data_IF_043302530319
#
_entry.id   IF_043302530319
#
_cell.length_a   1.000
_cell.length_b   1.000
_cell.length_c   1.000
_cell.angle_alpha   90.00
_cell.angle_beta   90.00
_cell.angle_gamma   90.00
#
_symmetry.space_group_name_H-M   'P 1'
#
loop_
_entity.id
_entity.type
_entity.pdbx_description
1 polymer ?
#
# COMPACT_ATOMS: atom_id res chain seq x y z
N UNK A 1 -17.95 14.59 4.70
CA UNK A 1 -17.59 13.30 4.68
C UNK A 1 -16.05 14.02 5.60
N UNK A 2 -14.73 13.68 6.55
CA UNK A 2 -14.14 13.74 6.71
C UNK A 2 -12.84 12.80 5.68
N UNK A 3 -11.99 13.58 5.19
CA UNK A 3 -11.35 12.34 4.21
C UNK A 3 -10.54 11.33 5.09
N UNK A 4 -10.98 10.04 5.59
CA UNK A 4 -10.20 9.38 5.80
C UNK A 4 -9.11 8.61 5.16
N UNK A 5 -8.31 9.33 5.54
CA UNK A 5 -6.86 8.87 4.76
C UNK A 5 -5.50 9.77 4.20
N UNK A 6 -5.63 10.98 5.13
CA UNK A 6 -5.01 11.81 4.32
C UNK A 6 -3.45 11.88 4.28
N UNK A 7 -2.94 10.78 4.64
CA UNK A 7 -1.44 10.39 4.37
C UNK A 7 -0.68 9.91 3.05
N UNK A 8 -0.04 10.13 2.20
CA UNK A 8 0.52 10.31 0.99
C UNK A 8 1.32 8.26 1.47
N UNK A 9 1.74 8.13 0.20
CA UNK A 9 2.40 7.17 0.04
C UNK A 9 3.77 7.01 0.82
N UNK A 10 4.52 8.10 -0.11
CA UNK A 10 5.74 9.08 0.77
C UNK A 10 5.28 8.84 1.98
N UNK A 11 4.93 9.65 2.89
CA UNK A 11 4.79 9.77 4.16
C UNK A 11 4.27 7.94 5.01
N UNK A 12 3.35 7.22 4.75
CA UNK A 12 3.67 6.05 4.54
C UNK A 12 4.43 5.23 5.22
N UNK A 13 5.46 5.10 3.85
CA UNK A 13 6.93 4.90 3.96
C UNK A 13 7.54 5.59 4.60
N UNK A 14 7.96 6.91 4.93
CA UNK A 14 8.78 7.22 6.00
C UNK A 14 8.49 6.72 7.47
N UNK A 15 6.54 6.71 7.95
CA UNK A 15 6.31 5.83 9.12
C UNK A 15 6.93 4.68 9.21
N UNK A 16 6.49 3.82 8.35
CA UNK A 16 7.10 2.45 8.19
C UNK A 16 8.09 2.20 8.11
N UNK A 17 9.09 3.03 7.96
CA UNK A 17 10.79 2.92 8.42
C UNK A 17 11.28 3.50 9.02
N UNK A 18 11.28 4.60 9.35
CA UNK A 18 12.00 5.71 10.70
C UNK A 18 11.48 5.76 11.68
N UNK A 19 10.09 5.80 12.40
CA UNK A 19 8.78 5.98 13.12
C UNK A 19 8.14 5.08 13.98
N UNK A 20 8.89 4.89 15.23
CA UNK A 20 7.95 4.14 15.73
C UNK A 20 6.59 4.76 16.19
N UNK A 21 5.63 3.56 16.65
CA UNK A 21 4.25 4.07 16.98
C UNK A 21 3.52 5.48 18.32
N UNK A 22 4.76 6.26 18.25
CA UNK A 22 4.60 6.98 19.64
C UNK A 22 4.10 8.50 19.20
N UNK A 23 3.18 8.74 19.79
CA UNK A 23 1.66 9.99 19.87
C UNK A 23 2.32 11.34 20.37
N UNK A 24 3.57 11.66 19.72
CA UNK A 24 4.41 12.84 20.09
C UNK A 24 4.09 13.99 18.87
N UNK A 25 3.50 14.76 18.81
CA UNK A 25 3.09 16.44 17.64
C UNK A 25 4.38 16.58 16.73
N UNK A 26 5.63 16.29 17.64
CA UNK A 26 7.07 16.50 17.07
C UNK A 26 7.46 15.29 16.08
N UNK A 27 6.85 13.94 16.65
CA UNK A 27 6.90 13.06 15.35
C UNK A 27 6.17 13.67 13.91
N UNK A 28 4.97 14.46 13.82
CA UNK A 28 4.06 15.29 12.46
C UNK A 28 5.44 15.45 11.44
N UNK A 29 5.82 16.70 12.17
CA UNK A 29 6.88 17.64 11.83
C UNK A 29 8.33 16.97 11.12
N UNK A 30 8.85 16.02 12.07
CA UNK A 30 9.65 15.27 11.66
C UNK A 30 9.16 14.04 10.14
N UNK A 31 8.08 13.80 10.52
CA UNK A 31 7.44 13.24 9.34
C UNK A 31 7.64 13.93 8.09
N UNK A 32 7.12 15.23 7.68
CA UNK A 32 6.84 16.19 6.30
C UNK A 32 8.48 16.31 6.18
N UNK A 33 9.28 16.52 7.26
CA UNK A 33 10.85 16.90 6.89
C UNK A 33 11.17 15.36 6.06
N UNK A 34 11.23 14.22 6.43
CA UNK A 34 11.52 13.07 6.23
C UNK A 34 11.12 12.85 4.83
N UNK A 35 9.38 12.99 4.81
CA UNK A 35 8.94 12.89 3.45
C UNK A 35 9.88 13.28 2.17
N UNK A 36 9.94 15.01 2.81
CA UNK A 36 10.11 16.00 1.55
C UNK A 36 11.66 15.78 1.11
N UNK A 37 12.53 15.15 1.60
CA UNK A 37 13.90 14.67 1.92
C UNK A 37 14.01 13.63 1.37
N UNK A 38 12.85 12.69 1.35
CA UNK A 38 12.79 11.38 0.47
C UNK A 38 12.34 11.79 -0.94
N UNK A 39 10.86 12.19 -1.17
CA UNK A 39 10.89 12.89 -2.60
C UNK A 39 11.73 13.81 -3.33
N UNK A 40 12.47 14.54 -2.42
CA UNK A 40 13.66 15.14 -3.11
C UNK A 40 14.80 14.11 -3.96
N UNK A 41 15.04 13.12 -2.76
CA UNK A 41 16.42 12.14 -3.78
C UNK A 41 16.22 10.90 -3.90
N UNK A 42 14.71 10.48 -4.06
CA UNK A 42 14.08 9.33 -4.52
C UNK A 42 12.87 10.00 -6.10
N UNK A 43 12.81 9.23 -6.70
CA UNK A 43 11.94 8.83 -7.78
C UNK A 43 10.50 8.53 -7.37
N UNK A 44 9.29 8.84 -8.07
CA UNK A 44 8.16 8.23 -7.73
C UNK A 44 8.30 6.80 -7.80
N UNK A 45 8.35 6.83 -8.63
CA UNK A 45 8.71 4.53 -8.95
C UNK A 45 9.35 4.16 -7.75
N UNK A 46 10.53 4.94 -7.77
CA UNK A 46 11.41 3.69 -6.29
C UNK A 46 10.92 4.13 -4.94
N UNK A 47 10.13 5.44 -4.99
CA UNK A 47 9.08 5.38 -3.40
C UNK A 47 8.39 4.33 -3.37
N UNK A 48 7.46 3.64 -4.39
CA UNK A 48 6.51 2.99 -4.92
C UNK A 48 6.96 1.74 -4.32
N UNK A 49 8.19 1.40 -5.28
CA UNK A 49 8.66 -0.08 -5.12
C UNK A 49 8.95 -0.24 -3.24
N UNK A 50 9.47 0.70 -2.71
CA UNK A 50 10.12 0.57 -1.29
C UNK A 50 8.81 0.96 -0.36
N UNK A 51 8.13 0.86 -0.57
CA UNK A 51 6.55 1.26 -0.21
C UNK A 51 6.28 -0.98 -0.02
N UNK A 52 6.15 -0.78 -0.87
CA UNK A 52 5.57 -1.98 -1.60
C UNK A 52 6.36 -3.35 -1.27
N UNK A 53 7.42 -3.26 -0.93
CA UNK A 53 8.31 -3.86 -0.02
C UNK A 53 8.29 -3.71 1.46
N UNK A 54 8.04 -2.74 1.98
CA UNK A 54 7.91 -2.73 3.31
C UNK A 54 6.49 -2.53 4.25
N UNK A 55 5.64 -2.53 3.35
CA UNK A 55 4.21 -3.08 4.02
C UNK A 55 3.83 -4.61 4.34
N UNK A 56 3.43 -4.67 5.00
CA UNK A 56 2.64 -5.86 5.45
C UNK A 56 1.17 -6.50 4.76
N UNK A 57 1.13 -7.44 3.92
CA UNK A 57 -0.32 -7.91 2.91
C UNK A 57 -0.86 -8.61 3.18
N UNK A 58 -0.87 -9.43 4.82
CA UNK A 58 -1.19 -10.38 5.49
C UNK A 58 -0.83 -10.71 6.74
N UNK A 59 -1.04 -11.44 7.72
CA UNK A 59 -0.45 -11.69 8.99
C UNK A 59 0.88 -12.35 8.57
N UNK A 60 1.97 -11.60 8.92
CA UNK A 60 3.34 -11.91 8.79
C UNK A 60 3.48 -11.97 7.60
N UNK A 61 3.19 -11.23 6.54
CA UNK A 61 3.27 -11.85 4.64
C UNK A 61 3.96 -10.09 4.70
N UNK A 62 5.28 -9.77 4.74
CA UNK A 62 5.86 -9.02 4.52
C UNK A 62 6.17 -8.17 3.20
N UNK A 63 6.13 -7.37 2.30
CA UNK A 63 6.06 -6.74 0.74
C UNK A 63 5.50 -8.07 -0.10
N UNK A 64 5.52 -7.40 -1.35
CA UNK A 64 4.63 -7.62 -2.37
C UNK A 64 4.72 -8.50 -2.85
N UNK A 65 6.39 -8.94 -2.88
CA UNK A 65 6.89 -10.29 -3.89
C UNK A 65 6.55 -11.50 -2.73
N UNK A 66 6.97 -11.39 -1.56
CA UNK A 66 6.34 -12.26 -0.63
C UNK A 66 4.93 -12.49 -0.37
N UNK A 67 4.00 -11.45 -0.69
CA UNK A 67 2.22 -11.50 -0.61
C UNK A 67 1.73 -12.43 -1.98
N UNK A 68 2.87 -12.04 -2.63
CA UNK A 68 1.76 -12.60 -4.46
C UNK A 68 2.56 -14.20 -4.61
N UNK A 69 3.95 -14.49 -3.82
CA UNK A 69 4.25 -16.11 -3.85
C UNK A 69 3.21 -16.66 -2.97
N UNK A 70 2.71 -16.12 -1.61
CA UNK A 70 1.85 -16.59 -0.43
C UNK A 70 0.46 -16.79 -1.42
N UNK A 71 -0.21 -16.15 -2.06
CA UNK A 71 -1.55 -15.79 -2.04
C UNK A 71 -1.36 -16.54 -3.70
N UNK A 72 -0.90 -16.26 -4.90
CA UNK A 72 -1.04 -16.70 -5.84
C UNK A 72 -0.14 -17.58 -6.71
N UNK A 73 1.32 -17.89 -5.66
CA UNK A 73 2.06 -18.88 -5.95
C UNK A 73 2.81 -18.03 -7.42
N UNK A 74 2.91 -16.99 -7.36
CA UNK A 74 4.02 -16.25 -8.55
C UNK A 74 4.30 -15.12 -8.72
N UNK A 75 5.49 -14.81 -9.22
CA UNK A 75 6.70 -13.31 -9.03
C UNK A 75 5.06 -12.16 -8.85
N UNK A 76 6.13 -11.13 -8.22
CA UNK A 76 4.51 -10.13 -8.34
C UNK A 76 4.47 -9.38 -9.69
N UNK A 77 5.84 -9.55 -10.43
CA UNK A 77 5.67 -8.59 -11.74
C UNK A 77 4.82 -9.18 -12.98
N UNK A 78 4.17 -10.58 -12.35
CA UNK A 78 2.97 -11.48 -13.53
C UNK A 78 1.62 -11.03 -12.93
N UNK A 79 1.23 -10.17 -12.00
CA UNK A 79 0.27 -10.02 -11.26
C UNK A 79 -0.98 -9.36 -12.31
N UNK A 80 -2.10 -9.74 -12.30
CA UNK A 80 -3.86 -9.44 -13.04
C UNK A 80 -3.98 -8.18 -11.92
N UNK A 81 -4.70 -7.14 -12.92
CA UNK A 81 -5.77 -6.43 -12.27
C UNK A 81 -6.01 -6.98 -10.99
N UNK A 82 -7.05 -8.21 -10.99
CA UNK A 82 -7.77 -8.49 -9.86
C UNK A 82 -6.64 -8.90 -8.82
N UNK A 83 -5.86 -9.47 -8.85
CA UNK A 83 -4.80 -9.76 -7.99
C UNK A 83 -4.13 -9.00 -7.29
N UNK A 84 -3.17 -7.71 -7.94
CA UNK A 84 -3.22 -6.43 -7.56
C UNK A 84 -4.48 -5.52 -6.80
N UNK A 85 -5.51 -5.31 -7.21
CA UNK A 85 -6.76 -5.31 -6.15
C UNK A 85 -6.64 -6.09 -5.29
N UNK A 86 -6.70 -7.14 -5.04
CA UNK A 86 -6.77 -8.19 -3.96
C UNK A 86 -5.70 -7.56 -2.87
N UNK A 87 -4.55 -7.21 -3.05
CA UNK A 87 -3.43 -7.10 -2.31
C UNK A 87 -3.50 -5.78 -1.78
N UNK A 88 -3.79 -4.49 -2.72
CA UNK A 88 -3.53 -3.03 -2.43
C UNK A 88 -5.22 -2.86 -1.45
N UNK A 89 -6.24 -3.87 -1.97
CA UNK A 89 -7.19 -3.30 -0.45
C UNK A 89 -7.00 -4.71 0.76
N UNK A 90 -5.44 -5.13 1.25
CA UNK A 90 -5.65 -5.62 2.73
C UNK A 90 -4.52 -5.02 3.60
N UNK A 91 -3.97 -3.96 2.56
CA UNK A 91 -3.40 -2.77 3.20
C UNK A 91 -3.73 -2.06 4.13
N UNK A 92 -4.97 -1.63 3.75
CA UNK A 92 -5.46 -0.73 5.24
C UNK A 92 -5.68 -1.86 6.93
N UNK A 93 -5.28 -2.92 6.43
CA UNK A 93 -6.03 -3.79 8.07
C UNK A 93 -5.49 -5.28 7.53
N UNK A 94 -4.00 -5.37 7.17
CA UNK A 94 -3.68 -6.60 6.39
C UNK A 94 -3.42 -7.77 7.94
N UNK A 95 -4.03 -7.53 9.24
CA UNK A 95 -3.85 -8.85 9.88
C UNK A 95 -5.74 -9.71 9.82
N UNK A 96 -6.66 -9.07 9.30
CA UNK A 96 -7.57 -8.91 8.77
C UNK A 96 -8.05 -8.91 7.79
N UNK A 97 -7.51 -8.31 7.01
CA UNK A 97 -7.76 -8.39 5.37
C UNK A 97 -6.61 -8.52 4.36
N UNK A 98 -6.89 -9.90 3.45
CA UNK A 98 -6.07 -10.45 2.82
C UNK A 98 -6.72 -11.24 1.90
N UNK A 99 -5.92 -11.83 0.74
CA UNK A 99 -6.31 -12.97 -0.08
C UNK A 99 -7.27 -13.82 0.38
N UNK A 100 -6.30 -14.64 1.09
CA UNK A 100 -6.89 -15.71 2.26
C UNK A 100 -8.25 -15.31 2.96
N UNK A 101 -8.86 -14.01 2.96
CA UNK A 101 -9.62 -13.94 4.27
C UNK A 101 -11.22 -14.01 3.92
N UNK A 102 -12.31 -14.60 4.83
CA UNK A 102 -13.56 -14.67 4.31
C UNK A 102 -14.29 -13.24 4.52
N UNK A 103 -13.76 -12.41 5.01
CA UNK A 103 -14.29 -11.25 5.38
C UNK A 103 -15.02 -10.51 4.41
N UNK A 104 -16.53 -10.23 4.60
CA UNK A 104 -17.05 -9.43 3.91
C UNK A 104 -17.09 -7.95 3.66
N UNK A 105 -16.64 -7.72 4.56
CA UNK A 105 -16.11 -6.30 4.57
C UNK A 105 -14.95 -6.23 3.58
N UNK A 106 -13.45 -6.78 4.07
CA UNK A 106 -12.97 -6.97 2.84
C UNK A 106 -13.19 -6.88 1.16
N UNK A 107 -13.93 -8.18 0.88
CA UNK A 107 -14.93 -8.37 -0.59
C UNK A 107 -15.58 -7.22 -0.78
N UNK A 108 -16.19 -6.24 -0.05
CA UNK A 108 -16.73 -5.01 -0.12
C UNK A 108 -15.90 -3.91 -0.67
N UNK A 109 -14.34 -3.66 0.18
CA UNK A 109 -13.62 -3.04 0.03
C UNK A 109 -12.84 -3.69 -1.17
N UNK A 110 -12.43 -4.63 -1.67
CA UNK A 110 -11.70 -5.11 -3.34
C UNK A 110 -12.82 -4.39 -4.12
N UNK A 111 -14.13 -4.44 -4.33
CA UNK A 111 -14.85 -3.91 -5.39
C UNK A 111 -14.40 -2.90 -5.38
N UNK A 112 -14.72 -1.44 -3.31
CA UNK A 112 -14.31 -0.10 -3.90
C UNK A 112 -12.61 0.05 -5.03
N UNK A 113 -11.85 -0.99 -5.01
CA UNK A 113 -10.81 -0.83 -5.49
C UNK A 113 -10.87 -1.01 -6.68
N UNK A 114 -11.57 -2.08 -7.24
CA UNK A 114 -11.60 -2.48 -8.46
C UNK A 114 -12.22 -1.16 -9.29
N UNK A 115 -13.41 -0.67 -8.91
CA UNK A 115 -14.07 0.22 -9.24
C UNK A 115 -13.27 1.57 -9.73
N UNK A 116 -12.30 2.10 -8.91
CA UNK A 116 -11.48 3.04 -8.62
C UNK A 116 -10.12 2.70 -9.83
N UNK A 117 -9.71 1.23 -9.48
CA UNK A 117 -8.91 1.02 -11.21
C UNK A 117 -9.41 1.06 -12.15
N UNK A 118 -11.03 0.69 -12.43
CA UNK A 118 -11.51 1.09 -13.97
C UNK A 118 -11.36 2.57 -13.97
N UNK A 119 -12.03 3.39 -13.28
CA UNK A 119 -11.96 4.59 -13.86
C UNK A 119 -10.55 5.16 -13.79
N UNK A 120 -9.25 4.82 -13.49
CA UNK A 120 -7.77 4.63 -13.59
C UNK A 120 -7.46 4.06 -14.66
N UNK A 121 -8.21 3.50 -15.46
CA UNK A 121 -7.87 2.90 -16.78
C UNK A 121 -7.37 3.74 -17.64
N UNK A 122 -7.39 4.83 -17.61
CA UNK A 122 -6.95 5.85 -18.62
C UNK A 122 -5.07 6.38 -18.33
N UNK A 123 -4.89 5.93 -17.35
CA UNK A 123 -3.48 6.03 -16.94
C UNK A 123 -2.74 5.11 -18.03
N UNK A 124 -2.93 3.78 -18.16
CA UNK A 124 -2.35 3.03 -19.03
C UNK A 124 -2.02 3.38 -20.21
N UNK A 125 -2.67 4.55 -20.52
CA UNK A 125 -2.39 4.83 -21.92
C UNK A 125 -1.39 6.76 -22.03
N UNK A 126 -1.17 6.86 -20.36
CA UNK A 126 0.02 7.82 -20.31
C UNK A 126 1.58 6.95 -19.96
N UNK A 127 2.01 6.10 -19.72
CA UNK A 127 3.39 5.66 -19.21
C UNK A 127 3.04 4.08 -19.99
#
# INVERSE_FOLDING_TARGET
>A
ELPRGASTISQQLVKNLWLSPSRDPLRKTREAILTWQLERTLGKRRILELYLNVVEFGPGVWGVESASRRYFGKPAADLGDDEAALLAAALPSPAAWHPGSSSAAYRRHVEAVRRRMDKAQFLRRLI
#
